data_IF_849678345100
#
_entry.id   IF_849678345100
#
_cell.length_a   1.000
_cell.length_b   1.000
_cell.length_c   1.000
_cell.angle_alpha   90.00
_cell.angle_beta   90.00
_cell.angle_gamma   90.00
#
_symmetry.space_group_name_H-M   'P 1'
#
loop_
_entity.id
_entity.type
_entity.pdbx_description
1 polymer ?
#
# COMPACT_ATOMS: atom_id res chain seq x y z
N UNK A 1 -17.17 -0.02 -2.83
CA UNK A 1 -15.89 -0.05 -1.83
C UNK A 1 -16.17 -1.34 -0.86
N UNK A 2 -15.37 -1.98 -0.47
CA UNK A 2 -15.71 -3.49 -0.13
C UNK A 2 -15.34 -2.58 1.92
N UNK A 3 -16.47 -3.43 2.57
CA UNK A 3 -16.52 -2.86 4.10
C UNK A 3 -15.51 -2.88 4.67
N UNK A 4 -14.71 -2.72 5.37
CA UNK A 4 -13.68 -2.44 6.17
C UNK A 4 -13.51 -4.09 7.17
N UNK A 5 -15.18 -4.17 7.95
CA UNK A 5 -15.65 -5.08 8.66
C UNK A 5 -14.99 -6.31 8.11
N UNK A 6 -14.94 -6.82 6.65
CA UNK A 6 -14.27 -8.18 6.39
C UNK A 6 -13.13 -8.24 6.64
N UNK A 7 -11.90 -7.41 6.82
CA UNK A 7 -10.87 -7.13 7.59
C UNK A 7 -10.71 -7.88 8.89
N UNK A 8 -11.77 -7.68 9.44
CA UNK A 8 -11.71 -8.38 11.01
C UNK A 8 -10.76 -9.48 10.93
N UNK A 9 -9.82 -9.51 12.08
CA UNK A 9 -8.76 -10.74 12.28
C UNK A 9 -7.47 -10.43 11.12
N UNK A 10 -7.74 -9.73 10.49
CA UNK A 10 -6.21 -9.46 9.74
C UNK A 10 -5.29 -8.29 10.33
N UNK A 11 -4.19 -8.00 10.01
CA UNK A 11 -3.08 -6.93 11.19
C UNK A 11 -2.07 -6.74 9.87
N UNK A 12 -1.68 -5.44 9.94
CA UNK A 12 -0.91 -4.81 9.54
C UNK A 12 0.66 -4.73 9.67
N UNK A 13 1.67 -4.70 9.31
CA UNK A 13 3.28 -4.40 9.91
C UNK A 13 3.30 -3.04 10.80
N UNK A 14 3.63 -2.88 11.63
CA UNK A 14 3.86 -1.59 12.24
C UNK A 14 4.81 -0.58 11.00
N UNK A 15 5.77 -1.69 10.14
CA UNK A 15 6.96 -0.70 9.59
C UNK A 15 6.00 0.16 8.08
N UNK A 16 4.74 -0.67 7.72
CA UNK A 16 3.97 0.16 6.96
C UNK A 16 3.14 1.11 7.63
N UNK A 17 2.46 0.60 9.03
CA UNK A 17 2.14 2.12 9.90
C UNK A 17 3.09 3.25 9.64
N UNK A 18 4.04 2.87 10.34
CA UNK A 18 5.53 4.06 10.38
C UNK A 18 5.50 4.79 8.73
N UNK A 19 5.70 4.27 7.78
CA UNK A 19 5.94 4.27 6.26
C UNK A 19 4.51 5.52 6.14
N UNK A 20 3.21 5.70 6.26
CA UNK A 20 2.12 6.20 6.56
C UNK A 20 2.06 7.35 7.53
N UNK A 21 2.74 7.39 8.76
CA UNK A 21 3.44 8.46 9.82
C UNK A 21 4.59 9.56 8.92
N UNK A 22 5.41 8.92 8.39
CA UNK A 22 6.70 9.34 7.54
C UNK A 22 6.02 10.04 6.62
N UNK A 23 5.02 9.69 5.98
CA UNK A 23 4.59 10.34 4.44
C UNK A 23 4.01 11.62 4.56
N UNK A 24 3.83 12.00 5.87
CA UNK A 24 2.79 13.27 6.42
C UNK A 24 3.59 13.89 6.40
N UNK A 25 5.21 13.64 6.86
CA UNK A 25 6.04 15.03 6.82
C UNK A 25 5.70 15.87 7.88
N UNK A 26 5.80 16.91 7.23
CA UNK A 26 5.28 18.86 8.45
C UNK A 26 3.66 18.60 8.66
N UNK A 27 3.11 17.40 8.52
CA UNK A 27 1.74 16.86 8.90
C UNK A 27 1.57 16.06 9.85
N UNK A 28 2.51 15.66 10.64
CA UNK A 28 2.54 14.68 11.60
C UNK A 28 1.05 14.86 12.80
N UNK A 29 1.22 15.50 12.88
CA UNK A 29 -0.29 15.68 14.46
C UNK A 29 -1.44 15.45 13.90
N UNK A 30 -1.68 16.07 12.22
CA UNK A 30 -3.05 15.10 11.75
C UNK A 30 -2.84 13.91 11.17
N UNK A 31 -2.12 13.27 11.19
CA UNK A 31 -1.29 11.78 11.26
C UNK A 31 -2.05 11.04 12.12
N UNK A 32 -0.98 11.29 13.56
CA UNK A 32 -1.37 11.28 14.57
C UNK A 32 -2.85 11.03 15.36
N UNK A 33 -3.90 12.26 15.29
CA UNK A 33 -5.08 12.34 15.14
C UNK A 33 -5.52 11.17 14.65
N UNK A 34 -5.51 10.93 13.39
CA UNK A 34 -5.91 9.73 12.91
C UNK A 34 -5.78 8.60 13.31
N UNK A 35 -4.92 8.38 13.67
CA UNK A 35 -4.15 6.79 13.81
C UNK A 35 -4.50 6.37 15.18
N UNK A 36 -4.63 7.45 15.99
CA UNK A 36 -4.81 7.27 17.70
C UNK A 36 -6.11 7.21 17.78
N UNK A 37 -7.28 8.04 16.71
CA UNK A 37 -8.63 7.74 16.59
C UNK A 37 -9.21 6.56 16.52
N UNK A 38 -8.38 5.64 15.42
CA UNK A 38 -8.33 4.57 15.46
C UNK A 38 -8.07 3.32 16.28
N UNK A 39 -7.06 3.66 17.15
CA UNK A 39 -6.96 2.53 18.22
C UNK A 39 -5.32 2.41 17.23
N UNK A 40 -4.54 2.71 16.55
CA UNK A 40 -3.15 2.37 16.25
C UNK A 40 -2.02 3.09 16.78
N UNK A 41 -1.14 2.70 17.75
CA UNK A 41 0.17 2.97 18.31
C UNK A 41 -0.70 3.48 19.42
N UNK A 42 0.19 4.28 20.57
CA UNK A 42 0.52 5.27 21.48
C UNK A 42 0.87 6.93 21.45
N UNK A 43 -0.44 7.60 22.09
CA UNK A 43 0.06 9.02 22.24
C UNK A 43 1.46 9.30 22.68
N UNK A 44 2.78 9.36 22.19
CA UNK A 44 3.77 9.80 23.06
C UNK A 44 3.98 11.39 23.75
N UNK A 45 4.71 11.67 24.48
CA UNK A 45 4.97 12.68 25.18
C UNK A 45 4.83 13.72 24.63
N UNK A 46 5.39 14.23 23.66
CA UNK A 46 5.35 15.40 22.41
C UNK A 46 3.66 15.82 21.89
N UNK A 47 2.80 14.12 22.21
CA UNK A 47 1.06 14.21 21.37
C UNK A 47 1.06 13.68 20.28
N UNK A 48 2.34 13.32 20.24
CA UNK A 48 2.22 12.63 18.57
C UNK A 48 2.17 10.96 18.58
N UNK A 49 1.78 10.63 17.82
CA UNK A 49 2.01 8.90 18.06
C UNK A 49 2.67 7.84 17.72
N UNK A 50 3.08 7.25 18.58
CA UNK A 50 4.28 6.51 18.67
C UNK A 50 3.81 5.08 17.95
N UNK A 51 4.20 4.62 16.92
CA UNK A 51 4.18 3.10 16.37
C UNK A 51 5.45 2.37 16.50
N UNK A 52 5.47 1.22 16.97
CA UNK A 52 6.37 0.04 17.09
C UNK A 52 6.34 -0.54 16.01
N UNK A 53 7.70 -1.09 15.45
CA UNK A 53 7.68 -1.42 13.66
C UNK A 53 7.59 -2.93 13.89
N UNK A 54 7.86 -3.83 15.15
CA UNK A 54 7.60 -4.68 14.82
C UNK A 54 6.42 -5.52 15.47
N UNK A 55 5.16 -4.20 15.87
CA UNK A 55 4.14 -4.50 16.20
C UNK A 55 3.19 -4.80 14.94
N UNK A 56 2.09 -5.67 15.48
CA UNK A 56 1.11 -5.81 14.40
C UNK A 56 -0.43 -4.61 14.92
N UNK A 57 -1.00 -4.12 13.62
CA UNK A 57 -2.40 -3.62 14.12
C UNK A 57 -3.09 -3.37 13.28
N UNK A 58 -4.55 -3.37 13.61
CA UNK A 58 -5.48 -3.65 13.07
C UNK A 58 -5.72 -3.47 11.47
N UNK A 59 -5.95 -4.13 10.77
CA UNK A 59 -6.09 -4.17 8.77
C UNK A 59 -6.96 -3.18 8.70
N UNK A 60 -8.54 -3.58 8.86
CA UNK A 60 -9.84 -2.51 9.07
C UNK A 60 -9.23 -1.18 9.82
N UNK A 61 -8.65 -0.84 10.93
CA UNK A 61 -8.55 0.61 11.71
C UNK A 61 -7.54 0.93 10.95
N UNK A 62 -6.25 0.36 10.16
CA UNK A 62 -6.11 1.32 9.35
C UNK A 62 -6.25 1.90 7.49
N UNK A 63 -7.08 1.05 7.46
CA UNK A 63 -8.06 1.22 5.88
C UNK A 63 -8.83 2.77 6.27
N UNK A 64 -9.72 2.44 7.63
CA UNK A 64 -10.31 3.78 7.90
C UNK A 64 -9.06 4.68 8.64
N UNK A 65 -7.95 4.59 8.60
CA UNK A 65 -7.07 5.85 8.71
C UNK A 65 -7.15 6.48 7.41
N UNK A 66 -6.82 5.59 6.78
CA UNK A 66 -6.65 6.10 5.21
C UNK A 66 -7.93 6.67 4.34
N UNK A 67 -9.07 6.15 4.74
CA UNK A 67 -10.33 6.84 4.43
C UNK A 67 -10.21 7.93 5.14
N UNK A 68 -10.05 8.39 6.19
CA UNK A 68 -9.82 9.77 6.74
C UNK A 68 -8.85 10.60 5.91
N UNK A 69 -8.04 10.03 6.09
CA UNK A 69 -6.97 10.73 5.59
C UNK A 69 -7.16 11.47 4.09
N UNK A 70 -7.95 10.33 3.24
CA UNK A 70 -8.66 10.86 2.16
C UNK A 70 -9.89 11.73 1.77
N UNK A 71 -10.55 12.02 3.07
CA UNK A 71 -11.59 12.63 3.08
C UNK A 71 -10.95 14.24 3.40
N UNK A 72 -9.82 13.80 4.54
CA UNK A 72 -9.16 15.32 4.77
C UNK A 72 -8.17 16.15 3.68
N UNK A 73 -7.51 15.25 2.90
CA UNK A 73 -6.35 15.53 2.51
C UNK A 73 -6.57 15.19 0.96
N UNK A 74 -7.07 15.04 0.29
CA UNK A 74 -7.32 14.48 -1.37
C UNK A 74 -6.22 13.27 -1.50
N UNK A 75 -5.92 12.66 -2.69
CA UNK A 75 -5.78 12.04 -3.43
C UNK A 75 -3.90 12.16 -3.11
N UNK A 76 -4.03 13.65 -3.88
CA UNK A 76 -2.40 13.71 -3.82
C UNK A 76 -1.47 13.42 -2.72
N UNK A 77 -2.11 13.51 -1.60
CA UNK A 77 -1.67 13.07 -0.02
C UNK A 77 -1.60 11.74 -0.27
N UNK A 78 -2.48 10.68 -0.36
CA UNK A 78 -2.57 9.44 -0.60
C UNK A 78 -1.54 8.83 -1.67
N UNK A 79 -1.36 9.67 -3.06
CA UNK A 79 -0.04 9.27 -3.66
C UNK A 79 1.11 9.76 -2.85
N UNK A 80 1.25 10.50 -2.29
CA UNK A 80 2.71 10.74 -1.80
C UNK A 80 2.93 10.03 -0.74
N UNK A 81 1.81 9.04 0.01
CA UNK A 81 2.38 7.89 1.41
C UNK A 81 2.44 6.60 0.42
N UNK A 82 1.86 6.49 -0.81
CA UNK A 82 2.45 5.24 -1.76
C UNK A 82 4.20 5.74 -2.11
N UNK A 83 4.49 6.84 -2.65
CA UNK A 83 5.65 7.19 -3.08
C UNK A 83 6.70 6.81 -1.96
N UNK A 84 6.49 7.54 -0.83
CA UNK A 84 7.20 7.51 0.35
C UNK A 84 7.47 6.16 1.42
N UNK A 85 6.49 4.81 1.32
CA UNK A 85 6.20 3.46 1.68
C UNK A 85 7.15 2.71 0.26
N UNK A 86 7.53 3.30 -0.41
CA UNK A 86 8.79 2.29 -1.40
C UNK A 86 9.87 2.83 -1.39
N UNK A 87 10.43 4.02 -0.50
CA UNK A 87 11.69 4.32 -0.19
C UNK A 87 12.20 3.62 1.40
N UNK A 88 11.12 2.97 2.13
CA UNK A 88 11.49 2.56 3.40
C UNK A 88 11.60 0.98 2.99
N UNK A 89 10.46 0.77 2.13
CA UNK A 89 10.36 -1.06 2.41
C UNK A 89 11.60 -1.27 1.38
N UNK A 90 12.24 -2.78 2.22
CA UNK A 90 12.95 -3.84 2.45
C UNK A 90 12.83 -4.59 0.63
N UNK A 91 13.53 -4.07 -0.23
CA UNK A 91 13.68 -5.22 -1.55
C UNK A 91 14.38 -5.99 -1.88
N UNK A 92 13.85 -7.24 -2.00
CA UNK A 92 14.73 -8.15 -2.41
C UNK A 92 15.51 -8.24 -3.17
N UNK A 93 16.90 -9.04 -3.21
CA UNK A 93 18.26 -8.66 -4.39
C UNK A 93 17.61 -8.82 -5.82
N UNK A 94 16.74 -9.47 -5.72
CA UNK A 94 16.01 -10.15 -6.95
C UNK A 94 15.36 -8.67 -7.57
N UNK A 95 15.19 -7.93 -6.93
CA UNK A 95 14.20 -6.21 -7.83
C UNK A 95 15.31 -5.88 -8.31
N UNK A 96 15.84 -5.91 -9.63
CA UNK A 96 16.85 -4.76 -10.59
C UNK A 96 16.11 -4.41 -11.22
N UNK A 97 14.67 -4.34 -11.85
CA UNK A 97 14.27 -3.27 -12.67
C UNK A 97 12.59 -3.56 -12.76
N UNK A 98 12.14 -2.34 -14.03
CA UNK A 98 10.75 -2.66 -13.49
C UNK A 98 9.63 -3.77 -13.61
N UNK A 99 10.03 -4.69 -14.21
CA UNK A 99 9.01 -6.30 -14.23
C UNK A 99 9.60 -6.61 -12.84
N UNK A 100 10.57 -6.98 -12.42
CA UNK A 100 11.27 -7.69 -11.40
C UNK A 100 10.18 -7.07 -9.79
N UNK A 101 10.62 -6.11 -10.08
CA UNK A 101 9.79 -4.81 -8.87
C UNK A 101 8.49 -4.93 -9.02
N UNK A 102 7.49 -5.13 -10.01
CA UNK A 102 5.71 -5.10 -10.19
C UNK A 102 5.75 -6.85 -9.67
N UNK A 103 6.45 -7.87 -9.96
CA UNK A 103 6.72 -9.32 -9.68
C UNK A 103 6.54 -9.35 -7.99
N UNK A 104 7.43 -8.30 -7.91
CA UNK A 104 7.64 -8.31 -6.20
C UNK A 104 6.22 -7.90 -5.15
N UNK A 105 5.79 -7.16 -6.14
CA UNK A 105 4.70 -6.26 -5.31
C UNK A 105 3.58 -7.38 -4.42
N UNK A 106 3.13 -8.34 -4.96
CA UNK A 106 2.34 -9.23 -4.71
C UNK A 106 2.42 -9.81 -3.44
N UNK A 107 3.89 -10.59 -3.48
CA UNK A 107 4.97 -11.21 -2.12
C UNK A 107 4.73 -10.04 -1.06
N UNK A 108 5.31 -9.12 -1.59
CA UNK A 108 5.70 -8.22 -0.89
C UNK A 108 4.66 -7.66 0.07
N UNK A 109 3.21 -7.28 -0.46
CA UNK A 109 2.01 -6.47 0.45
C UNK A 109 1.27 -8.08 1.85
N UNK A 110 1.52 -9.53 1.21
CA UNK A 110 1.37 -9.92 1.59
C UNK A 110 2.25 -10.89 2.66
N UNK A 111 3.15 -10.21 2.41
CA UNK A 111 4.00 -10.47 3.66
C UNK A 111 4.22 -9.30 4.82
N UNK A 112 3.54 -8.48 4.54
CA UNK A 112 3.57 -7.05 5.26
C UNK A 112 1.90 -7.16 5.96
N UNK A 113 1.38 -8.45 5.77
CA UNK A 113 -0.13 -8.95 6.59
C UNK A 113 -0.20 -9.93 6.87
N UNK A 114 -0.82 -10.15 7.93
CA UNK A 114 -0.93 -11.55 8.93
C UNK A 114 -2.43 -11.61 9.26
N UNK A 115 -2.96 -12.84 9.26
CA UNK A 115 -4.14 -13.18 9.73
C UNK A 115 -3.97 -14.66 10.54
N UNK A 116 -4.79 -14.06 11.98
CA UNK A 116 -4.76 -15.29 13.19
C UNK A 116 -2.82 -15.57 13.89
N UNK A 117 -2.44 -14.42 13.53
CA UNK A 117 -0.86 -14.47 14.13
C UNK A 117 -0.06 -14.98 13.00
N UNK A 118 -0.22 -15.35 11.29
CA UNK A 118 0.13 -15.66 10.85
C UNK A 118 0.44 -15.08 9.11
N UNK A 119 2.05 -14.68 9.32
CA UNK A 119 2.11 -14.06 7.44
C UNK A 119 1.43 -14.55 6.51
N UNK A 120 0.61 -13.65 5.77
CA UNK A 120 0.14 -14.23 4.54
C UNK A 120 0.86 -14.54 3.62
N UNK A 121 2.08 -14.48 3.51
CA UNK A 121 3.21 -14.82 2.43
C UNK A 121 4.21 -16.17 2.90
N UNK A 122 4.46 -16.94 2.72
CA UNK A 122 5.25 -18.14 3.10
C UNK A 122 6.47 -17.99 1.68
N UNK A 123 7.70 -17.23 2.64
CA UNK A 123 8.92 -17.31 1.42
C UNK A 123 9.31 -18.78 1.31
N UNK A 124 9.03 -19.56 1.78
CA UNK A 124 9.74 -20.75 2.00
C UNK A 124 9.29 -21.45 0.54
N UNK A 125 7.66 -21.52 0.41
CA UNK A 125 6.95 -22.31 -0.27
C UNK A 125 6.29 -21.23 -1.51
N UNK A 126 6.12 -20.18 -1.40
CA UNK A 126 5.77 -18.89 -2.68
C UNK A 126 4.32 -19.08 -2.03
N UNK A 127 3.23 -19.66 -1.12
CA UNK A 127 2.22 -19.53 -1.35
C UNK A 127 1.81 -18.67 -0.30
N UNK A 128 0.87 -17.72 -1.10
CA UNK A 128 -0.18 -16.68 -0.49
C UNK A 128 -1.13 -17.21 -0.13
N UNK A 129 -2.10 -16.49 0.97
CA UNK A 129 -2.92 -16.40 1.68
C UNK A 129 -4.01 -15.64 1.31
N UNK A 130 -5.48 -16.30 0.95
CA UNK A 130 -6.34 -15.49 0.52
C UNK A 130 -6.86 -14.18 1.95
N UNK A 131 -7.43 -13.56 1.34
CA UNK A 131 -8.38 -12.31 2.03
C UNK A 131 -8.09 -10.74 2.25
N UNK A 132 -7.01 -10.36 0.94
CA UNK A 132 -6.57 -8.60 0.99
C UNK A 132 -6.52 -8.30 0.05
N UNK A 133 -6.90 -9.01 -1.56
CA UNK A 133 -6.84 -9.02 -2.69
C UNK A 133 -5.58 -9.06 -2.95
N UNK A 134 -4.78 -8.52 -4.39
CA UNK A 134 -3.93 -8.76 -5.05
C UNK A 134 -3.03 -7.66 -5.84
N UNK A 135 -2.03 -7.58 -5.77
CA UNK A 135 -1.17 -7.11 -6.95
C UNK A 135 -1.12 -8.12 -8.59
N UNK A 136 -1.93 -8.05 -9.15
CA UNK A 136 -1.86 -8.87 -10.48
C UNK A 136 -0.68 -8.36 -11.58
N UNK A 137 -0.25 -8.78 -12.11
CA UNK A 137 0.39 -8.63 -12.98
C UNK A 137 0.73 -9.10 -15.05
N UNK A 138 0.64 -8.22 -15.39
CA UNK A 138 1.11 -8.74 -17.45
C UNK A 138 1.44 -8.32 -18.16
N UNK A 139 2.40 -8.54 -19.12
CA UNK A 139 3.60 -7.73 -19.87
C UNK A 139 2.61 -8.17 -21.36
N UNK A 140 2.65 -6.60 -21.79
CA UNK A 140 1.44 -5.76 -23.14
C UNK A 140 2.51 -6.48 -24.02
N UNK A 141 1.94 -6.32 -25.26
CA UNK A 141 2.07 -6.22 -26.62
C UNK A 141 3.43 -5.25 -26.88
N UNK A 142 2.76 -4.02 -26.42
CA UNK A 142 3.69 -2.94 -26.62
C UNK A 142 5.24 -2.82 -25.66
N UNK A 143 5.16 -3.82 -24.55
CA UNK A 143 6.51 -3.63 -24.17
C UNK A 143 5.87 -3.01 -22.45
N UNK A 144 4.86 -2.53 -22.51
CA UNK A 144 4.41 -1.73 -21.09
C UNK A 144 3.73 -2.67 -20.23
N UNK A 145 3.82 -2.76 -19.23
CA UNK A 145 3.18 -3.56 -17.69
C UNK A 145 1.91 -3.13 -17.29
N UNK A 146 1.03 -4.21 -17.26
CA UNK A 146 -0.31 -3.73 -17.22
C UNK A 146 -0.11 -4.55 -15.89
N UNK A 147 -0.85 -3.59 -14.66
CA UNK A 147 -0.95 -4.28 -12.77
C UNK A 147 -2.51 -4.05 -12.57
N UNK A 148 -2.82 -4.98 -12.10
CA UNK A 148 -4.36 -5.28 -11.48
C UNK A 148 -4.43 -5.04 -10.32
N UNK A 149 -4.98 -4.29 -9.28
CA UNK A 149 -5.20 -4.03 -7.79
C UNK A 149 -6.68 -3.88 -7.45
N UNK A 150 -7.08 -5.35 -7.08
CA UNK A 150 -8.52 -5.48 -6.27
C UNK A 150 -8.26 -5.45 -4.84
N UNK A 151 -7.04 -4.84 -4.24
CA UNK A 151 -6.73 -4.61 -2.62
C UNK A 151 -7.48 -3.61 -2.32
N UNK A 152 -7.92 -3.13 -1.03
CA UNK A 152 -8.13 -2.43 -0.26
C UNK A 152 -8.11 -0.71 -0.22
N UNK A 153 -6.72 -0.58 -0.58
CA UNK A 153 -6.38 0.39 -0.68
C UNK A 153 -6.75 1.48 -1.64
N UNK A 154 -6.81 3.17 -1.15
CA UNK A 154 -7.36 3.64 -2.20
C UNK A 154 -6.69 3.64 -3.58
N UNK A 155 -6.68 3.77 -5.16
CA UNK A 155 -6.20 3.37 -5.95
C UNK A 155 -4.71 4.79 -6.48
N UNK A 156 -5.24 5.90 -5.29
CA UNK A 156 -3.87 7.22 -5.46
C UNK A 156 -2.83 6.64 -4.50
N UNK A 157 -3.16 5.88 -3.93
CA UNK A 157 -1.61 4.98 -3.37
C UNK A 157 -1.24 3.92 -3.63
N UNK A 158 -2.11 3.05 -4.25
CA UNK A 158 -1.76 1.84 -5.41
C UNK A 158 -0.73 2.57 -6.51
N UNK A 159 -1.20 3.92 -7.12
CA UNK A 159 -0.60 4.50 -7.88
C UNK A 159 0.86 5.29 -7.15
N UNK A 160 0.71 5.77 -6.44
CA UNK A 160 1.80 6.11 -5.46
C UNK A 160 2.89 5.21 -5.20
N UNK A 161 2.45 3.79 -4.76
CA UNK A 161 3.40 2.23 -5.09
C UNK A 161 4.23 2.08 -6.53
N UNK A 162 3.67 1.96 -7.25
CA UNK A 162 4.19 2.00 -8.41
C UNK A 162 5.02 3.28 -8.43
N UNK A 163 4.90 4.48 -8.51
CA UNK A 163 5.77 5.60 -8.77
C UNK A 163 6.56 5.20 -8.12
N UNK A 164 6.72 5.05 -7.06
CA UNK A 164 7.59 5.42 -5.69
C UNK A 164 8.52 3.82 -6.06
N UNK A 165 8.25 3.45 -7.04
CA UNK A 165 8.98 2.33 -7.33
C UNK A 165 10.01 2.62 -8.39
N UNK A 166 9.52 3.09 -9.47
CA UNK A 166 10.30 3.56 -10.42
C UNK A 166 11.27 4.57 -10.17
N UNK A 167 11.00 5.57 -9.03
CA UNK A 167 12.16 6.53 -8.43
C UNK A 167 13.32 5.69 -8.05
N UNK A 168 13.44 4.36 -7.27
CA UNK A 168 13.72 3.94 -6.44
C UNK A 168 14.75 3.11 -7.29
N UNK A 169 14.16 2.82 -8.76
CA UNK A 169 15.04 2.47 -9.47
C UNK A 169 15.66 3.09 -10.28
N UNK A 170 15.67 4.23 -10.40
CA UNK A 170 16.09 5.47 -11.34
C UNK A 170 15.63 5.06 -12.39
N UNK A 171 14.54 4.49 -12.98
CA UNK A 171 13.81 4.07 -14.00
C UNK A 171 13.25 5.51 -14.21
N UNK A 172 12.95 5.63 -15.85
CA UNK A 172 12.60 6.68 -16.64
C UNK A 172 11.18 5.70 -16.99
N UNK A 173 10.05 6.51 -16.21
CA UNK A 173 8.89 5.73 -16.95
C UNK A 173 7.60 6.53 -16.29
N UNK A 174 6.35 6.32 -17.09
CA UNK A 174 4.89 6.98 -16.56
C UNK A 174 4.26 5.66 -15.73
N UNK A 175 3.49 6.19 -14.82
CA UNK A 175 2.18 5.01 -14.45
C UNK A 175 0.51 5.97 -15.34
N UNK A 176 -0.28 4.85 -16.12
CA UNK A 176 -1.25 5.65 -16.56
C UNK A 176 -2.60 4.65 -15.79
N UNK A 177 -3.41 6.00 -14.94
CA UNK A 177 -4.86 5.01 -14.61
C UNK A 177 -5.37 6.08 -14.97
N UNK A 178 -5.86 6.07 -16.04
CA UNK A 178 -6.81 7.03 -16.73
C UNK A 178 -8.27 6.93 -16.81
N UNK A 179 -9.25 7.30 -17.61
CA UNK A 179 -10.82 7.58 -17.72
C UNK A 179 -11.36 6.19 -18.52
N UNK A 180 -10.28 5.58 -19.15
CA UNK A 180 -10.17 4.41 -20.18
C UNK A 180 -10.36 3.50 -19.45
N UNK A 181 -9.42 3.03 -18.41
CA UNK A 181 -8.96 1.69 -17.49
C UNK A 181 -10.25 1.87 -16.74
N UNK A 182 -10.48 0.19 -15.86
CA UNK A 182 -11.05 -0.32 -14.94
C UNK A 182 -10.61 0.45 -13.37
N UNK A 183 -11.49 1.33 -12.67
CA UNK A 183 -11.48 1.53 -11.43
C UNK A 183 -12.00 1.63 -10.26
N UNK A 184 -11.83 1.32 -9.09
CA UNK A 184 -12.73 0.81 -7.89
C UNK A 184 -13.32 1.99 -7.38
N UNK A 185 -13.28 3.30 -7.95
CA UNK A 185 -14.09 4.33 -7.77
C UNK A 185 -15.16 4.76 -8.99
N UNK A 186 -15.00 3.56 -10.09
CA UNK A 186 -15.97 4.34 -10.74
C UNK A 186 -16.57 2.65 -10.61
N UNK A 187 -16.32 2.16 -9.86
CA UNK A 187 -17.58 0.80 -9.49
C UNK A 187 -16.79 -0.61 -10.54
N UNK A 188 -15.80 -0.58 -10.65
CA UNK A 188 -15.16 -1.41 -10.97
C UNK A 188 -14.64 -2.38 -9.73
N UNK A 189 -14.35 -3.93 -10.00
CA UNK A 189 -13.77 -4.80 -8.66
C UNK A 189 -12.75 -4.27 -8.66
N UNK A 190 -11.84 -4.09 -9.57
CA UNK A 190 -10.44 -3.91 -9.35
C UNK A 190 -9.99 -2.43 -10.30
N UNK A 191 -8.53 -1.90 -9.92
CA UNK A 191 -7.94 -0.50 -10.25
C UNK A 191 -7.04 -1.10 -11.44
N UNK A 192 -6.81 -0.74 -12.63
CA UNK A 192 -5.76 -1.12 -13.74
C UNK A 192 -4.65 -0.08 -13.44
N UNK A 193 -3.56 -0.38 -13.47
CA UNK A 193 -2.64 0.60 -14.26
C UNK A 193 -1.37 -0.04 -15.65
N UNK A 194 -0.91 1.13 -15.93
CA UNK A 194 0.10 0.81 -17.07
C UNK A 194 1.08 1.53 -17.22
N UNK A 195 2.10 0.57 -16.36
CA UNK A 195 3.44 1.09 -16.24
C UNK A 195 4.61 1.26 -17.76
N UNK A 196 4.90 2.24 -18.20
CA UNK A 196 5.57 2.41 -19.09
C UNK A 196 6.81 2.91 -18.74
N UNK A 197 7.69 2.09 -18.99
CA UNK A 197 9.38 2.29 -19.30
C UNK A 197 10.44 2.49 -20.32
#
# INVERSE_FOLDING_TARGET
MIPFNEFKGIEVSGRNVLGLVQAFGQFKSIASQILLAEGIGQKGPDGLVVVEPESWYAFDAFLRAFARASQHMGDSVLHQIGVSVMKTVEWPPSVKDIKTMVESMDPGYHQNHRKNGRVMWDATTGRIKEGIGHYRWKLRPDGSIEVESDNPYPCAFDRGILFGGLRRLNAVGSIHHDDGLPCRKKGHASCVYVVKG
#
